data_IF_424530801961
#
_entry.id   IF_424530801961
#
_cell.length_a   1.000
_cell.length_b   1.000
_cell.length_c   1.000
_cell.angle_alpha   90.00
_cell.angle_beta   90.00
_cell.angle_gamma   90.00
#
_symmetry.space_group_name_H-M   'P 1'
#
loop_
_entity.id
_entity.type
_entity.pdbx_description
1 polymer ?
#
# COMPACT_ATOMS: atom_id res chain seq x y z
N UNK A 1 7.69 10.21 44.61
CA UNK A 1 7.54 10.66 45.38
C UNK A 1 5.92 11.34 45.78
N UNK A 2 4.92 11.13 46.48
CA UNK A 2 3.49 12.02 46.59
C UNK A 2 4.36 13.37 47.36
N UNK A 3 3.54 14.22 47.41
CA UNK A 3 2.43 15.02 47.69
C UNK A 3 2.39 16.55 47.47
N UNK A 4 1.40 17.25 47.30
CA UNK A 4 0.88 18.43 47.98
C UNK A 4 0.29 19.05 46.85
N UNK A 5 -1.15 19.12 48.04
CA UNK A 5 -2.54 20.55 47.59
C UNK A 5 -2.56 21.15 48.77
N UNK A 6 -3.87 22.15 48.86
CA UNK A 6 -5.25 21.96 47.81
C UNK A 6 -5.30 23.63 48.29
N UNK A 7 -5.56 24.89 47.02
CA UNK A 7 -6.54 25.78 47.26
C UNK A 7 -7.20 25.88 46.02
N UNK A 8 -8.68 26.30 46.17
CA UNK A 8 -9.99 26.85 45.04
C UNK A 8 -9.74 27.92 44.91
N UNK A 9 -10.07 28.96 43.64
CA UNK A 9 -11.17 29.81 43.37
C UNK A 9 -12.10 29.66 42.36
N UNK A 10 -13.11 29.54 42.38
CA UNK A 10 -14.29 29.60 41.16
C UNK A 10 -14.01 31.24 40.57
N UNK A 11 -13.66 31.22 39.00
CA UNK A 11 -13.86 32.29 38.35
C UNK A 11 -14.79 31.64 36.98
N UNK A 12 -16.05 31.43 37.61
CA UNK A 12 -17.42 30.99 36.29
C UNK A 12 -17.16 31.96 35.04
N UNK A 13 -16.42 31.60 34.04
CA UNK A 13 -16.65 31.96 32.85
C UNK A 13 -16.44 30.97 32.35
N UNK A 14 -17.47 30.05 31.78
CA UNK A 14 -17.53 28.88 30.82
C UNK A 14 -17.40 29.78 29.48
N UNK A 15 -16.09 29.21 29.08
CA UNK A 15 -15.50 28.96 27.48
C UNK A 15 -16.95 28.41 26.74
N UNK A 16 -17.60 29.04 26.12
CA UNK A 16 -18.43 28.39 25.36
C UNK A 16 -17.86 27.69 24.12
N UNK A 17 -17.90 26.05 23.75
CA UNK A 17 -17.36 25.28 22.68
C UNK A 17 -17.43 26.11 21.14
N UNK A 18 -16.21 26.72 20.94
CA UNK A 18 -16.21 27.02 19.59
C UNK A 18 -15.63 26.04 18.69
N UNK A 19 -15.20 24.81 19.63
CA UNK A 19 -15.01 24.07 18.59
C UNK A 19 -15.61 23.14 17.78
N UNK A 20 -16.96 23.53 17.08
CA UNK A 20 -17.71 22.52 16.51
C UNK A 20 -17.30 21.63 15.60
N UNK A 21 -17.83 20.36 15.79
CA UNK A 21 -17.17 19.06 15.35
C UNK A 21 -17.13 19.23 13.97
N UNK A 22 -15.71 18.85 12.91
CA UNK A 22 -15.55 18.86 11.52
C UNK A 22 -16.33 18.50 10.47
N UNK A 23 -17.06 19.06 9.61
CA UNK A 23 -18.25 18.44 8.88
C UNK A 23 -17.70 17.34 8.77
N UNK A 24 -18.80 15.91 8.45
CA UNK A 24 -18.64 14.75 8.14
C UNK A 24 -17.56 14.91 6.89
N UNK A 25 -16.44 14.16 6.61
CA UNK A 25 -16.17 14.14 5.41
C UNK A 25 -16.67 13.36 4.06
N UNK A 26 -17.09 13.83 3.22
CA UNK A 26 -17.94 13.00 2.27
C UNK A 26 -16.73 11.55 2.29
N UNK A 27 -17.92 9.66 1.43
CA UNK A 27 -17.39 9.05 1.45
C UNK A 27 -15.78 8.81 0.20
N UNK A 28 -14.70 8.77 0.41
CA UNK A 28 -14.02 8.15 -0.72
C UNK A 28 -14.96 7.76 -1.80
N UNK A 29 -14.37 8.19 -2.97
CA UNK A 29 -14.99 7.32 -4.33
C UNK A 29 -15.01 6.13 -4.17
N UNK A 30 -15.62 4.94 -4.86
CA UNK A 30 -15.68 3.79 -5.10
C UNK A 30 -14.28 3.54 -5.58
N UNK A 31 -13.55 2.60 -5.09
CA UNK A 31 -12.26 2.02 -5.86
C UNK A 31 -11.94 1.84 -7.21
N UNK A 32 -12.03 2.81 -7.94
CA UNK A 32 -11.82 2.46 -9.36
C UNK A 32 -10.48 1.76 -10.27
N UNK A 33 -11.18 0.50 -10.49
CA UNK A 33 -10.24 -0.57 -11.18
C UNK A 33 -10.30 0.32 -12.72
N UNK A 34 -8.93 -0.08 -12.95
CA UNK A 34 -8.14 0.16 -14.96
C UNK A 34 -9.21 -0.56 -15.47
N UNK A 35 -9.78 -0.50 -16.61
CA UNK A 35 -10.68 -1.08 -17.41
C UNK A 35 -9.51 -2.42 -18.10
N UNK A 36 -9.75 -3.60 -17.80
CA UNK A 36 -9.23 -4.61 -18.39
C UNK A 36 -9.04 -4.72 -19.95
N UNK A 37 -10.24 -4.27 -20.45
CA UNK A 37 -9.90 -4.07 -22.23
C UNK A 37 -9.17 -2.94 -22.92
N UNK A 38 -8.69 -2.46 -21.72
CA UNK A 38 -7.53 -1.34 -22.56
C UNK A 38 -6.33 -1.76 -22.15
N UNK A 39 -6.01 -3.32 -21.36
CA UNK A 39 -5.00 -3.62 -21.61
C UNK A 39 -4.40 -4.86 -22.44
N UNK A 40 -3.85 -4.84 -23.16
CA UNK A 40 -3.38 -5.57 -24.23
C UNK A 40 -2.34 -6.67 -23.79
N UNK A 41 -2.97 -7.91 -24.11
CA UNK A 41 -2.58 -8.88 -23.21
C UNK A 41 -0.86 -9.33 -23.87
N UNK A 42 -0.89 -8.88 -25.20
CA UNK A 42 0.58 -9.31 -26.12
C UNK A 42 1.43 -8.39 -26.20
N UNK A 43 1.30 -7.26 -25.32
CA UNK A 43 2.42 -6.06 -24.61
C UNK A 43 2.74 -6.08 -23.65
N UNK A 44 4.13 -5.53 -23.11
CA UNK A 44 4.56 -5.63 -21.65
C UNK A 44 3.42 -4.47 -21.17
N UNK A 45 2.32 -4.35 -20.61
CA UNK A 45 1.37 -3.41 -20.49
C UNK A 45 1.39 -3.10 -18.89
N UNK A 46 1.70 -3.90 -18.45
CA UNK A 46 1.99 -4.44 -17.36
C UNK A 46 3.55 -3.78 -16.15
N UNK A 47 3.36 -2.85 -15.36
CA UNK A 47 4.89 -2.71 -14.71
C UNK A 47 4.43 -3.25 -13.32
N UNK A 48 4.88 -4.63 -12.58
CA UNK A 48 4.89 -4.39 -11.34
C UNK A 48 6.40 -3.81 -10.41
N UNK A 49 6.09 -3.26 -9.64
CA UNK A 49 7.19 -2.89 -8.79
C UNK A 49 7.44 -3.09 -7.39
N UNK A 50 8.01 -4.23 -7.22
CA UNK A 50 7.94 -4.61 -5.90
C UNK A 50 9.15 -4.13 -4.87
N UNK A 51 8.76 -3.80 -3.43
CA UNK A 51 9.88 -3.24 -2.31
C UNK A 51 10.32 -4.51 -1.73
N UNK A 52 11.15 -4.43 -0.84
CA UNK A 52 11.94 -5.40 -0.06
C UNK A 52 10.79 -6.32 1.12
N UNK A 53 9.95 -5.85 1.90
CA UNK A 53 8.85 -6.25 2.66
C UNK A 53 8.03 -7.27 2.28
N UNK A 54 6.72 -7.14 3.02
CA UNK A 54 5.48 -8.10 2.82
C UNK A 54 5.00 -8.20 1.07
N UNK A 55 5.07 -6.33 0.75
CA UNK A 55 4.09 -5.90 -0.11
C UNK A 55 4.87 -6.76 -1.39
N UNK A 56 6.15 -6.30 -1.42
CA UNK A 56 7.08 -7.21 -2.47
C UNK A 56 6.40 -8.48 -2.87
N UNK A 57 6.48 -9.29 -2.08
CA UNK A 57 5.62 -10.88 -1.99
C UNK A 57 4.55 -10.70 -2.22
N UNK A 58 3.80 -9.93 -2.50
CA UNK A 58 2.36 -9.93 -2.96
C UNK A 58 2.80 -9.77 -4.18
N UNK A 59 3.27 -8.35 -4.51
CA UNK A 59 3.71 -7.93 -5.93
C UNK A 59 4.30 -9.39 -6.39
N UNK A 60 5.25 -9.77 -6.27
CA UNK A 60 5.60 -11.45 -7.09
C UNK A 60 4.94 -12.26 -7.20
N UNK A 61 3.66 -12.83 -6.54
CA UNK A 61 2.79 -13.46 -6.36
C UNK A 61 1.35 -12.72 -7.41
N UNK A 62 1.62 -11.15 -7.64
CA UNK A 62 0.40 -10.92 -8.51
C UNK A 62 1.41 -11.00 -10.08
N UNK A 63 2.23 -10.51 -10.01
CA UNK A 63 3.26 -10.86 -11.84
C UNK A 63 3.26 -12.58 -11.81
N UNK A 64 3.24 -13.42 -11.10
CA UNK A 64 2.67 -14.73 -11.48
C UNK A 64 1.47 -14.79 -12.24
N UNK A 65 0.54 -14.43 -11.30
CA UNK A 65 -0.67 -14.50 -11.64
C UNK A 65 -1.04 -14.12 -12.84
N UNK A 66 -0.55 -12.61 -13.16
CA UNK A 66 -1.09 -12.01 -14.34
C UNK A 66 -0.36 -12.70 -15.54
N UNK A 67 0.92 -13.37 -15.35
CA UNK A 67 1.81 -14.27 -16.29
C UNK A 67 0.60 -15.56 -16.67
N UNK A 68 0.35 -16.38 -15.96
CA UNK A 68 -1.22 -17.23 -15.76
C UNK A 68 -2.23 -17.02 -16.60
N UNK A 69 -2.68 -15.72 -16.44
CA UNK A 69 -3.60 -15.29 -16.89
C UNK A 69 -3.42 -14.66 -18.11
N UNK A 70 -2.24 -14.93 -19.23
CA UNK A 70 -1.61 -14.52 -20.33
C UNK A 70 -1.11 -12.95 -20.40
N UNK A 71 -1.54 -12.74 -19.44
CA UNK A 71 -0.36 -10.91 -20.01
C UNK A 71 1.14 -11.24 -19.73
N UNK A 72 2.24 -10.47 -20.33
CA UNK A 72 3.34 -10.45 -20.55
C UNK A 72 4.04 -8.90 -19.22
N UNK A 73 3.54 -9.23 -18.18
CA UNK A 73 3.81 -8.31 -16.50
C UNK A 73 5.77 -7.82 -16.43
N UNK A 74 6.30 -7.15 -16.89
CA UNK A 74 7.47 -6.51 -16.23
C UNK A 74 8.02 -6.66 -15.18
N UNK A 75 8.52 -6.91 -14.21
CA UNK A 75 9.16 -6.88 -12.80
C UNK A 75 10.48 -6.11 -12.85
N UNK A 76 10.20 -5.18 -12.02
CA UNK A 76 11.08 -4.14 -11.29
C UNK A 76 11.42 -4.58 -9.92
N UNK A 77 12.29 -5.08 -9.37
CA UNK A 77 12.48 -5.24 -8.17
C UNK A 77 14.23 -5.30 -7.70
N UNK A 78 14.55 -3.88 -6.87
CA UNK A 78 15.94 -3.14 -7.17
C UNK A 78 16.67 -3.51 -5.62
N UNK A 79 15.33 -4.11 -4.88
CA UNK A 79 16.03 -4.41 -3.15
C UNK A 79 15.68 -5.72 -2.73
N UNK A 80 16.18 -6.69 -3.37
CA UNK A 80 15.93 -8.24 -3.14
C UNK A 80 15.50 -8.43 -1.56
N UNK A 81 14.63 -8.87 -1.02
CA UNK A 81 14.57 -9.56 0.35
C UNK A 81 15.76 -10.91 0.19
N UNK A 82 16.80 -11.47 1.11
CA UNK A 82 17.22 -12.28 1.40
C UNK A 82 16.84 -13.56 1.90
N UNK A 83 15.48 -13.83 2.14
CA UNK A 83 14.98 -14.79 2.90
C UNK A 83 14.41 -15.60 1.72
N UNK A 84 14.29 -17.44 1.74
CA UNK A 84 14.16 -18.03 1.01
C UNK A 84 12.65 -17.98 0.11
N UNK A 85 11.86 -17.85 0.82
CA UNK A 85 10.27 -17.49 0.15
C UNK A 85 10.20 -16.54 -0.69
N UNK A 86 11.09 -15.14 -0.84
CA UNK A 86 10.85 -13.95 -2.36
C UNK A 86 11.66 -14.58 -3.10
N UNK A 87 12.54 -15.27 -2.54
CA UNK A 87 13.85 -15.69 -3.88
C UNK A 87 13.26 -17.10 -4.56
N UNK A 88 11.84 -17.69 -3.91
CA UNK A 88 11.41 -18.92 -4.26
C UNK A 88 10.09 -18.09 -5.47
N UNK A 89 9.63 -16.94 -5.16
CA UNK A 89 8.74 -16.35 -5.60
C UNK A 89 9.14 -15.89 -6.96
N UNK A 90 10.41 -14.96 -7.18
CA UNK A 90 10.92 -14.22 -8.26
C UNK A 90 11.72 -15.52 -8.80
N UNK A 91 12.12 -16.68 -8.64
CA UNK A 91 12.22 -17.51 -9.38
C UNK A 91 10.72 -18.04 -10.47
N UNK A 92 9.69 -18.35 -9.13
CA UNK A 92 8.62 -18.42 -9.70
C UNK A 92 7.77 -17.75 -11.08
N UNK A 93 8.29 -16.19 -11.23
CA UNK A 93 7.80 -14.92 -12.04
C UNK A 93 8.43 -15.67 -13.49
N UNK A 94 9.52 -16.26 -13.11
CA UNK A 94 10.02 -16.54 -14.43
C UNK A 94 11.14 -14.68 -14.87
N UNK A 95 12.83 -15.65 -14.77
CA UNK A 95 13.50 -14.22 -15.06
C UNK A 95 13.45 -13.83 -16.07
N UNK A 96 12.49 -12.74 -16.23
CA UNK A 96 12.70 -11.61 -17.16
C UNK A 96 13.20 -10.57 -16.13
N UNK A 97 14.24 -10.34 -16.18
CA UNK A 97 14.82 -8.52 -15.48
C UNK A 97 14.96 -7.66 -16.07
N UNK A 98 14.23 -6.80 -16.56
CA UNK A 98 13.69 -5.72 -17.54
C UNK A 98 14.34 -4.43 -16.54
N UNK A 99 15.32 -3.92 -17.10
CA UNK A 99 16.42 -2.96 -16.30
C UNK A 99 17.21 -3.30 -15.30
N UNK A 100 18.75 -2.92 -15.67
CA UNK A 100 19.81 -3.06 -14.76
C UNK A 100 19.47 -2.39 -13.33
#
# INVERSE_FOLDING_TARGET
MFFISLTRVLCTTTPLPTHLPPPPTPPPPPPQCYPPESLKKDHAAVLVCCGPGNNGGDGLVCARHLKLFGYKPTLYYPKQSNKPLFKALAQQVGRTPCFP
#
